data_IF_816175515372
#
_entry.id   IF_816175515372
#
_cell.length_a   1.000
_cell.length_b   1.000
_cell.length_c   1.000
_cell.angle_alpha   90.00
_cell.angle_beta   90.00
_cell.angle_gamma   90.00
#
_symmetry.space_group_name_H-M   'P 1'
#
loop_
_entity.id
_entity.type
_entity.pdbx_description
1 polymer ?
#
# COMPACT_ATOMS: atom_id res chain seq x y z
N UNK A 1 37.41 -25.88 10.32
CA UNK A 1 35.99 -27.43 10.06
C UNK A 1 35.03 -26.22 9.70
N UNK A 2 34.35 -26.99 8.93
CA UNK A 2 32.74 -26.92 7.96
C UNK A 2 31.76 -26.28 9.03
N UNK A 3 31.93 -26.76 10.59
CA UNK A 3 30.92 -25.94 11.32
C UNK A 3 31.37 -24.66 11.58
N UNK A 4 32.20 -24.14 11.47
CA UNK A 4 32.61 -22.52 12.05
C UNK A 4 31.97 -21.55 10.79
N UNK A 5 32.16 -21.84 9.44
CA UNK A 5 31.67 -21.58 8.53
C UNK A 5 29.89 -21.42 8.63
N UNK A 6 29.27 -22.69 8.80
CA UNK A 6 28.01 -22.26 8.84
C UNK A 6 27.83 -21.71 9.45
N UNK A 7 28.00 -21.56 11.02
CA UNK A 7 27.45 -20.32 12.20
C UNK A 7 27.64 -18.76 11.28
N UNK A 8 29.09 -18.92 10.55
CA UNK A 8 29.34 -17.17 10.41
C UNK A 8 28.16 -17.27 9.21
N UNK A 9 27.53 -18.06 8.62
CA UNK A 9 26.69 -18.20 7.17
C UNK A 9 25.20 -17.90 7.80
N UNK A 10 24.65 -18.49 8.86
CA UNK A 10 23.61 -18.38 9.80
C UNK A 10 23.46 -16.92 10.47
N UNK A 11 24.51 -16.19 10.88
CA UNK A 11 25.19 -14.99 11.78
C UNK A 11 24.39 -13.45 11.36
N UNK A 12 25.18 -13.86 9.99
CA UNK A 12 24.60 -12.98 8.58
C UNK A 12 23.21 -13.22 7.55
N UNK A 13 22.67 -14.29 8.20
CA UNK A 13 21.48 -14.47 7.33
C UNK A 13 20.51 -13.74 7.86
N UNK A 14 19.67 -12.22 6.96
CA UNK A 14 18.79 -11.53 7.43
C UNK A 14 17.62 -12.41 7.98
N UNK A 15 17.12 -11.62 9.16
CA UNK A 15 16.19 -12.61 10.17
C UNK A 15 15.08 -11.45 9.68
N UNK A 16 14.56 -12.47 9.16
CA UNK A 16 12.54 -11.64 8.52
C UNK A 16 11.86 -12.39 9.65
N UNK A 17 10.82 -11.34 10.41
CA UNK A 17 10.23 -11.56 11.55
C UNK A 17 8.59 -11.53 10.27
N UNK A 18 7.96 -12.38 10.21
CA UNK A 18 6.68 -12.46 9.76
C UNK A 18 5.55 -11.63 10.79
N UNK A 19 5.32 -10.63 10.31
CA UNK A 19 4.12 -10.27 10.89
C UNK A 19 2.73 -11.07 11.17
N UNK A 20 2.30 -11.13 12.37
CA UNK A 20 0.78 -11.81 12.57
C UNK A 20 0.25 -12.11 11.32
N UNK A 21 0.33 -13.29 10.97
CA UNK A 21 -0.71 -13.26 8.93
C UNK A 21 -1.78 -13.58 9.47
N UNK A 22 -2.63 -13.52 10.31
CA UNK A 22 -3.79 -13.15 10.52
C UNK A 22 -4.43 -11.68 11.08
N UNK A 23 -5.08 -10.82 10.31
CA UNK A 23 -5.31 -9.78 10.61
C UNK A 23 -7.26 -9.89 10.46
N UNK A 24 -7.44 -9.36 11.54
CA UNK A 24 -9.10 -9.80 11.58
C UNK A 24 -9.58 -8.73 10.69
N UNK A 25 -10.87 -9.30 10.32
CA UNK A 25 -11.61 -8.76 9.61
C UNK A 25 -11.88 -7.05 9.93
N UNK A 26 -11.14 -5.66 9.21
CA UNK A 26 -11.81 -4.60 9.75
C UNK A 26 -13.97 -4.47 10.46
N UNK A 27 -13.96 -4.57 11.42
CA UNK A 27 -15.28 -4.14 11.85
C UNK A 27 -15.62 -2.44 11.16
N UNK A 28 -15.45 -3.39 9.72
CA UNK A 28 -16.07 -1.45 8.95
C UNK A 28 -17.51 -2.43 8.48
N UNK A 29 -18.77 -1.32 8.37
CA UNK A 29 -19.65 -1.88 8.04
C UNK A 29 -19.56 -1.65 6.01
N UNK A 30 -20.05 -2.66 5.63
CA UNK A 30 -19.89 -2.53 4.33
C UNK A 30 -20.65 -1.52 3.61
N UNK A 31 -21.76 -0.53 4.37
CA UNK A 31 -22.61 0.75 3.58
C UNK A 31 -21.33 1.74 3.91
N UNK A 32 -20.15 2.02 4.65
CA UNK A 32 -19.05 2.66 4.81
C UNK A 32 -18.26 2.73 4.40
N UNK A 33 -17.53 1.05 3.51
CA UNK A 33 -16.68 0.73 2.90
C UNK A 33 -17.05 1.23 1.66
N UNK A 34 -18.31 0.89 1.02
CA UNK A 34 -19.10 1.36 -0.14
C UNK A 34 -18.55 2.92 -0.28
N UNK A 35 -19.55 3.32 0.56
CA UNK A 35 -19.44 4.87 0.38
C UNK A 35 -18.29 5.25 0.55
N UNK A 36 -16.76 5.02 1.36
CA UNK A 36 -15.79 5.61 0.83
C UNK A 36 -14.96 5.36 -0.64
N UNK A 37 -15.52 3.79 -0.80
CA UNK A 37 -14.98 3.74 -2.63
C UNK A 37 -15.62 4.44 -3.52
N UNK A 38 -17.04 4.74 -3.04
CA UNK A 38 -17.49 5.58 -4.33
C UNK A 38 -17.32 7.12 -4.23
N UNK A 39 -16.49 7.56 -2.87
CA UNK A 39 -16.07 8.95 -2.65
C UNK A 39 -14.46 8.99 -3.01
N UNK A 40 -13.58 8.10 -2.75
CA UNK A 40 -12.35 8.09 -3.49
C UNK A 40 -12.55 7.91 -4.71
N UNK A 41 -12.70 6.92 -5.19
CA UNK A 41 -12.78 6.51 -7.00
C UNK A 41 -13.34 7.13 -7.69
N UNK A 42 -14.50 7.12 -7.24
CA UNK A 42 -15.68 7.96 -8.43
C UNK A 42 -16.64 6.49 -8.38
N UNK A 43 -17.67 6.52 -8.89
CA UNK A 43 -18.92 5.27 -9.36
C UNK A 43 -18.70 4.81 -10.21
N UNK A 44 -17.35 5.03 -10.95
CA UNK A 44 -17.16 4.50 -12.18
C UNK A 44 -16.32 3.19 -12.02
N UNK A 45 -15.29 3.19 -10.97
CA UNK A 45 -14.64 1.96 -10.30
C UNK A 45 -15.43 0.46 -10.35
N UNK A 46 -15.13 -0.25 -10.98
CA UNK A 46 -15.72 -2.10 -11.65
C UNK A 46 -15.45 -2.44 -9.92
N UNK A 47 -16.55 -3.29 -9.32
CA UNK A 47 -16.55 -3.91 -8.57
C UNK A 47 -14.88 -4.91 -8.79
N UNK A 48 -14.47 -5.15 -9.53
CA UNK A 48 -13.35 -6.25 -10.31
C UNK A 48 -11.50 -5.25 -9.73
N UNK A 49 -11.92 -4.07 -9.77
CA UNK A 49 -11.09 -3.07 -9.90
C UNK A 49 -10.56 -2.71 -7.96
N UNK A 50 -12.02 -2.94 -7.31
CA UNK A 50 -12.20 -2.61 -6.05
C UNK A 50 -11.14 -4.04 -5.21
N UNK A 51 -11.76 -4.75 -5.74
CA UNK A 51 -11.32 -6.37 -5.01
C UNK A 51 -9.92 -6.44 -5.41
N UNK A 52 -9.48 -6.02 -6.78
CA UNK A 52 -8.25 -5.93 -6.72
C UNK A 52 -7.20 -4.91 -6.22
N UNK A 53 -7.74 -3.88 -5.89
CA UNK A 53 -6.63 -3.09 -4.97
C UNK A 53 -7.09 -3.18 -3.72
N UNK A 54 -8.04 -4.35 -3.30
CA UNK A 54 -7.80 -4.83 -1.75
C UNK A 54 -7.32 -6.25 -1.38
N UNK A 55 -7.12 -6.86 -2.46
CA UNK A 55 -6.49 -8.11 -2.53
C UNK A 55 -4.81 -7.50 -2.32
N UNK A 56 -4.45 -6.72 -3.78
CA UNK A 56 -3.20 -6.24 -3.57
C UNK A 56 -2.88 -5.48 -2.53
N UNK A 57 -3.65 -4.73 -1.62
CA UNK A 57 -3.24 -4.02 -0.71
C UNK A 57 -3.32 -4.96 0.90
N UNK A 58 -3.78 -6.00 0.92
CA UNK A 58 -3.59 -6.58 1.98
C UNK A 58 -2.70 -8.17 1.77
N UNK A 59 -2.34 -8.53 0.59
CA UNK A 59 -1.41 -9.45 0.43
C UNK A 59 0.10 -8.63 0.82
N UNK A 60 0.26 -7.54 0.40
CA UNK A 60 1.40 -6.86 0.79
C UNK A 60 1.79 -5.98 1.96
N UNK A 61 1.88 -6.20 3.05
CA UNK A 61 1.62 -5.99 4.27
C UNK A 61 3.16 -5.28 4.49
N UNK A 62 4.27 -5.72 4.30
CA UNK A 62 5.69 -5.26 4.05
C UNK A 62 6.10 -3.85 3.21
N UNK A 63 4.82 -4.09 2.34
CA UNK A 63 5.28 -2.61 1.10
C UNK A 63 4.56 -1.25 1.99
N UNK A 64 3.35 -1.70 2.59
CA UNK A 64 2.42 -0.70 3.27
C UNK A 64 3.22 -1.10 4.79
N UNK A 65 4.04 -1.57 5.44
CA UNK A 65 4.69 -1.22 6.53
C UNK A 65 6.31 -0.57 6.28
N UNK A 66 6.89 -1.05 5.00
CA UNK A 66 7.82 0.06 4.62
C UNK A 66 7.44 1.67 4.31
N UNK A 67 6.40 1.97 3.72
CA UNK A 67 5.39 3.06 3.36
C UNK A 67 5.14 3.59 4.69
N UNK A 68 4.72 3.06 5.74
CA UNK A 68 4.60 3.89 7.08
C UNK A 68 5.86 4.64 7.84
N UNK A 69 6.68 3.38 7.86
CA UNK A 69 8.27 3.48 8.63
C UNK A 69 8.38 5.11 7.58
N UNK A 70 8.20 5.01 6.27
CA UNK A 70 9.03 6.25 5.48
C UNK A 70 8.48 7.41 5.69
N UNK A 71 6.95 7.12 6.31
CA UNK A 71 6.35 8.65 6.40
C UNK A 71 6.50 8.87 8.07
N UNK A 72 7.01 7.99 8.68
CA UNK A 72 7.45 8.22 10.28
C UNK A 72 8.73 8.43 10.39
N UNK A 73 9.75 8.66 9.88
CA UNK A 73 11.16 8.38 10.22
C UNK A 73 11.30 8.66 11.74
N UNK A 74 12.53 7.90 12.09
CA UNK A 74 12.85 8.21 13.56
C UNK A 74 13.75 9.50 13.39
N UNK A 75 13.90 10.50 14.37
CA UNK A 75 14.86 10.99 14.26
C UNK A 75 16.43 10.53 14.19
N UNK A 76 16.97 11.28 13.23
CA UNK A 76 18.50 10.71 12.84
C UNK A 76 18.79 9.88 11.49
N UNK A 77 17.47 9.22 11.05
CA UNK A 77 17.63 8.18 9.57
C UNK A 77 17.43 9.36 8.62
N UNK A 78 18.10 9.01 7.65
CA UNK A 78 17.91 9.85 5.77
C UNK A 78 16.50 9.63 5.78
N UNK A 79 15.49 10.77 5.58
CA UNK A 79 14.75 10.92 4.52
C UNK A 79 14.86 10.47 3.50
N UNK A 80 15.23 9.33 3.50
CA UNK A 80 15.72 8.72 1.95
C UNK A 80 13.99 8.27 1.41
N UNK A 81 13.18 9.40 1.10
CA UNK A 81 12.20 9.46 0.97
C UNK A 81 11.72 9.55 -0.48
N UNK A 82 10.55 8.43 -1.40
CA UNK A 82 9.79 8.53 -2.40
C UNK A 82 10.65 7.25 -2.99
N UNK A 83 11.58 6.47 -3.04
CA UNK A 83 11.58 5.03 -3.91
C UNK A 83 10.71 4.10 -3.92
N UNK A 84 10.68 3.50 -2.82
CA UNK A 84 10.05 2.07 -2.46
C UNK A 84 8.60 2.45 -2.03
N UNK A 85 7.84 3.20 -2.32
CA UNK A 85 6.21 3.48 -2.29
C UNK A 85 5.84 3.53 -3.67
N UNK A 86 6.91 3.99 -4.56
CA UNK A 86 6.59 3.92 -6.15
C UNK A 86 6.59 2.21 -6.36
N UNK A 87 6.81 1.23 -5.87
CA UNK A 87 6.59 -0.27 -6.76
C UNK A 87 5.24 -0.19 -6.41
N UNK A 88 4.75 -0.47 -5.38
CA UNK A 88 3.23 -0.80 -4.76
C UNK A 88 2.24 -0.26 -5.82
N UNK A 89 2.38 1.28 -6.22
CA UNK A 89 2.00 2.07 -7.02
C UNK A 89 1.89 2.08 -7.84
N UNK A 90 3.08 1.66 -8.98
CA UNK A 90 2.90 1.30 -10.04
C UNK A 90 2.85 0.03 -10.37
N UNK A 91 2.35 -0.90 -9.61
CA UNK A 91 2.15 -2.32 -9.75
C UNK A 91 0.64 -2.35 -9.45
N UNK A 92 -0.10 -1.80 -9.21
CA UNK A 92 -1.28 -1.19 -8.76
C UNK A 92 -1.83 -0.29 -9.84
N UNK A 93 -0.57 0.75 -10.77
CA UNK A 93 -0.90 1.36 -11.99
C UNK A 93 -0.71 0.76 -13.08
N UNK A 94 -0.37 -0.43 -13.26
CA UNK A 94 -0.06 -1.69 -14.21
C UNK A 94 -1.25 -2.41 -13.86
N UNK A 95 -1.55 -2.90 -13.31
CA UNK A 95 -2.58 -4.04 -12.95
C UNK A 95 -4.60 -3.13 -13.46
N UNK A 96 -4.35 -1.99 -13.14
CA UNK A 96 -5.38 -1.06 -13.56
C UNK A 96 -5.19 -0.29 -15.30
N UNK A 97 -4.21 -0.88 -15.65
CA UNK A 97 -3.98 0.20 -16.13
C UNK A 97 -4.61 0.23 -17.78
N UNK A 98 -5.78 -0.40 -18.36
CA UNK A 98 -6.80 -0.88 -19.10
C UNK A 98 -7.49 -0.13 -18.30
N UNK A 99 -8.04 0.46 -17.08
CA UNK A 99 -9.63 0.70 -16.62
C UNK A 99 -8.77 2.02 -15.53
N UNK A 100 -7.78 2.61 -16.03
CA UNK A 100 -6.95 3.37 -14.96
C UNK A 100 -7.93 4.77 -14.36
N UNK A 101 -8.84 5.14 -15.74
CA UNK A 101 -10.05 6.00 -16.00
C UNK A 101 -10.94 6.11 -14.93
N UNK A 102 -11.02 4.71 -14.90
CA UNK A 102 -12.24 4.40 -13.85
C UNK A 102 -12.08 4.89 -12.17
N UNK A 103 -10.58 4.72 -11.74
CA UNK A 103 -10.17 4.80 -10.58
C UNK A 103 -9.62 6.63 -10.27
N UNK A 104 -10.07 7.14 -10.98
CA UNK A 104 -10.15 8.45 -11.28
C UNK A 104 -11.31 9.22 -11.05
N UNK A 105 -11.89 10.23 -10.16
CA UNK A 105 -12.91 11.02 -10.28
C UNK A 105 -13.38 11.50 -11.49
N UNK A 106 -14.29 12.28 -11.91
CA UNK A 106 -14.25 13.34 -12.69
C UNK A 106 -13.15 14.36 -12.35
N UNK A 107 -12.62 14.51 -13.75
CA UNK A 107 -11.82 16.10 -13.44
C UNK A 107 -10.31 15.66 -12.70
N UNK A 108 -10.19 14.64 -12.47
CA UNK A 108 -9.20 14.39 -11.91
C UNK A 108 -8.18 13.58 -12.73
N UNK A 109 -8.42 12.97 -14.00
CA UNK A 109 -8.07 12.18 -14.82
C UNK A 109 -6.70 13.34 -15.89
N UNK A 110 -5.09 13.00 -15.51
CA UNK A 110 -4.22 13.70 -16.23
C UNK A 110 -3.95 12.82 -17.35
N UNK A 111 -3.36 13.70 -18.29
CA UNK A 111 -2.68 12.44 -19.38
C UNK A 111 -0.77 12.80 -19.33
N UNK A 112 -0.40 13.34 -18.16
CA UNK A 112 0.64 12.77 -17.44
C UNK A 112 0.91 11.89 -16.62
N UNK A 113 1.50 10.80 -16.55
CA UNK A 113 1.43 8.99 -15.88
C UNK A 113 2.27 10.06 -14.58
N UNK A 114 3.03 10.97 -14.44
CA UNK A 114 3.58 10.89 -13.00
C UNK A 114 2.19 11.43 -12.00
N UNK A 115 1.40 12.56 -13.12
CA UNK A 115 0.15 12.74 -11.86
C UNK A 115 -0.65 11.69 -11.89
N UNK A 116 -1.23 10.73 -12.68
CA UNK A 116 -1.24 9.74 -11.94
C UNK A 116 -0.99 8.88 -11.07
N UNK A 117 0.21 8.27 -11.38
CA UNK A 117 0.93 7.72 -10.23
C UNK A 117 1.00 8.43 -8.85
N UNK A 118 1.15 9.75 -8.85
CA UNK A 118 1.35 10.33 -7.80
C UNK A 118 -0.60 10.38 -6.76
N UNK A 119 -1.45 10.87 -8.10
CA UNK A 119 -2.88 10.90 -7.65
C UNK A 119 -3.13 9.51 -7.15
N UNK A 120 -3.19 8.40 -7.84
CA UNK A 120 -3.36 7.13 -7.41
C UNK A 120 -2.51 6.36 -5.80
N UNK A 121 -1.12 6.90 -5.46
CA UNK A 121 -0.45 6.54 -4.17
C UNK A 121 -1.59 7.45 -3.45
N UNK A 122 -1.81 8.80 -3.15
CA UNK A 122 -2.75 9.50 -2.32
C UNK A 122 -4.37 8.70 -2.13
N UNK A 123 -5.19 8.36 -3.03
CA UNK A 123 -6.09 7.25 -2.73
C UNK A 123 -6.00 5.93 -2.08
N UNK A 124 -4.62 5.01 -2.56
CA UNK A 124 -3.86 4.25 -1.86
C UNK A 124 -3.47 4.48 -0.56
N UNK A 125 -2.86 5.28 -0.21
CA UNK A 125 -2.56 5.56 1.22
C UNK A 125 -4.22 5.98 2.27
N UNK A 126 -4.83 6.58 1.35
CA UNK A 126 -6.03 6.74 2.01
C UNK A 126 -7.09 5.24 1.96
N UNK A 127 -7.10 4.61 1.23
CA UNK A 127 -7.77 2.98 1.06
C UNK A 127 -6.52 2.14 2.51
N UNK A 128 -5.80 2.40 2.18
CA UNK A 128 -4.53 1.88 3.43
C UNK A 128 -5.10 2.19 4.67
N UNK A 129 -5.19 3.74 4.88
CA UNK A 129 -5.97 3.85 6.37
C UNK A 129 -7.48 3.53 6.90
N UNK A 130 -8.24 3.38 5.36
CA UNK A 130 -9.43 2.55 5.90
C UNK A 130 -9.48 1.23 6.38
N UNK A 131 -8.23 0.51 5.36
CA UNK A 131 -8.39 -0.62 6.34
C UNK A 131 -7.66 -1.35 7.43
N UNK A 132 -6.67 -0.05 8.39
CA UNK A 132 -5.90 -0.30 9.32
C UNK A 132 -5.58 -1.17 8.94
N UNK A 133 -4.32 -1.12 7.87
CA UNK A 133 -3.70 -1.81 7.29
C UNK A 133 -1.96 -0.84 7.47
N UNK A 134 -2.25 0.01 8.17
CA UNK A 134 -0.65 1.11 8.52
C UNK A 134 -0.64 1.04 10.06
N UNK A 135 0.60 0.67 10.69
CA UNK A 135 0.95 0.66 11.65
C UNK A 135 0.35 1.90 12.83
N UNK A 136 0.18 2.82 12.22
CA UNK A 136 -0.26 4.03 12.95
C UNK A 136 -1.06 4.68 12.46
N UNK A 137 -1.99 4.46 13.74
CA UNK A 137 -3.11 5.25 13.80
C UNK A 137 -3.23 7.39 13.17
N UNK A 138 -4.35 7.56 13.27
CA UNK A 138 -4.81 8.88 13.00
C UNK A 138 -4.30 10.18 13.78
N UNK A 139 -3.31 9.73 14.96
CA UNK A 139 -2.96 10.50 15.77
C UNK A 139 -1.28 10.79 15.05
N UNK A 140 -1.27 11.71 14.89
CA UNK A 140 -0.10 12.68 14.38
C UNK A 140 -0.33 12.97 12.72
#
# INVERSE_FOLDING_TARGET
PLFMKLVIIIAFMPFVSASPTTQLFPDILFRDFSAFVELTFGFKISLATVLLLLFTMTENPELLNLHAHQQNPIEGENKTGFWLDSTLVLCCYALVKNDIKTVFCHGEYNSKQIHQVTKLSTKLDAFAKLLNLTPYDHWG
#
